data_IF_208385619289
#
_entry.id   IF_208385619289
#
_cell.length_a   1.000
_cell.length_b   1.000
_cell.length_c   1.000
_cell.angle_alpha   90.00
_cell.angle_beta   90.00
_cell.angle_gamma   90.00
#
_symmetry.space_group_name_H-M   'P 1'
#
loop_
_entity.id
_entity.type
_entity.pdbx_description
1 polymer ?
#
# COMPACT_ATOMS: atom_id res chain seq x y z
N UNK A 1 -19.78 -26.83 5.51
CA UNK A 1 -19.83 -26.77 7.11
C UNK A 1 -18.02 -26.58 7.23
N UNK A 2 -17.19 -26.08 7.49
CA UNK A 2 -16.10 -25.33 8.30
C UNK A 2 -15.78 -24.74 9.23
N UNK A 3 -15.17 -25.63 10.05
CA UNK A 3 -15.17 -25.08 11.74
C UNK A 3 -14.52 -24.19 12.10
N UNK A 4 -15.92 -23.81 12.98
CA UNK A 4 -15.11 -22.53 13.79
C UNK A 4 -13.53 -22.45 14.43
N UNK A 5 -12.38 -22.31 14.15
CA UNK A 5 -11.84 -21.68 15.77
C UNK A 5 -10.65 -21.13 15.37
N UNK A 6 -10.61 -19.55 15.43
CA UNK A 6 -9.65 -18.78 15.75
C UNK A 6 -10.01 -17.29 16.26
N UNK A 7 -10.50 -17.32 17.42
CA UNK A 7 -10.77 -16.80 18.66
C UNK A 7 -9.77 -16.57 19.48
N UNK A 8 -8.46 -15.95 19.65
CA UNK A 8 -7.61 -15.31 20.49
C UNK A 8 -6.77 -14.80 20.26
N UNK A 9 -6.85 -13.44 19.97
CA UNK A 9 -5.91 -12.40 20.59
C UNK A 9 -4.24 -12.71 19.92
N UNK A 10 -4.09 -11.47 18.79
CA UNK A 10 -2.93 -11.07 18.48
C UNK A 10 -2.88 -9.99 18.07
N UNK A 11 -2.59 -8.96 18.88
CA UNK A 11 -2.77 -7.44 17.76
C UNK A 11 -1.96 -7.92 16.96
N UNK A 12 -2.06 -8.40 15.29
CA UNK A 12 -1.54 -8.10 14.16
C UNK A 12 -1.88 -6.45 13.80
N UNK A 13 -1.67 -5.54 13.85
CA UNK A 13 -2.13 -4.04 13.37
C UNK A 13 -2.22 -4.80 11.90
N UNK A 14 -3.14 -4.80 11.28
CA UNK A 14 -3.13 -4.97 10.13
C UNK A 14 -2.93 -3.71 9.08
N UNK A 15 -2.15 -3.86 7.59
CA UNK A 15 -2.00 -2.46 7.64
C UNK A 15 -3.53 -2.42 7.17
N UNK A 16 -3.90 -0.78 6.91
CA UNK A 16 -5.09 -0.01 6.12
C UNK A 16 -6.08 -0.73 4.55
N UNK A 17 -4.56 -1.42 3.62
CA UNK A 17 -4.75 -2.13 2.48
C UNK A 17 -5.39 -3.63 3.28
N UNK A 18 -5.02 -4.19 4.24
CA UNK A 18 -5.34 -5.34 4.49
C UNK A 18 -6.45 -5.29 5.43
N UNK A 19 -6.74 -4.36 6.26
CA UNK A 19 -8.05 -4.57 6.80
C UNK A 19 -9.17 -4.08 5.80
N UNK A 20 -8.97 -3.22 4.44
CA UNK A 20 -10.17 -2.78 3.85
C UNK A 20 -10.03 -4.33 3.04
N UNK A 21 -9.17 -4.91 2.78
CA UNK A 21 -9.21 -6.35 1.75
C UNK A 21 -10.39 -6.81 2.21
N UNK A 22 -9.85 -7.32 3.87
CA UNK A 22 -10.61 -8.20 4.76
C UNK A 22 -12.36 -7.67 4.57
N UNK A 23 -12.66 -6.44 5.38
CA UNK A 23 -13.53 -5.52 5.19
C UNK A 23 -14.74 -5.62 3.82
N UNK A 24 -14.14 -5.65 2.85
CA UNK A 24 -14.60 -4.93 1.23
C UNK A 24 -14.92 -6.64 0.46
N UNK A 25 -13.73 -7.37 0.73
CA UNK A 25 -14.17 -9.18 -0.15
C UNK A 25 -14.46 -10.20 0.86
N UNK A 26 -14.26 -10.05 2.02
CA UNK A 26 -14.13 -11.04 2.86
C UNK A 26 -12.77 -12.13 2.99
N UNK A 27 -11.87 -11.25 2.48
CA UNK A 27 -10.76 -11.63 2.25
C UNK A 27 -10.87 -12.59 0.81
N UNK A 28 -11.52 -13.14 -0.06
CA UNK A 28 -11.93 -13.28 -1.09
C UNK A 28 -10.58 -12.92 -2.25
N UNK A 29 -9.67 -13.74 -2.73
CA UNK A 29 -8.57 -13.04 -3.68
C UNK A 29 -8.88 -13.24 -4.92
N UNK A 30 -10.16 -13.59 -5.87
CA UNK A 30 -10.42 -13.02 -6.66
C UNK A 30 -10.73 -11.26 -6.75
N UNK A 31 -10.62 -10.65 -6.17
CA UNK A 31 -10.77 -9.53 -5.86
C UNK A 31 -9.50 -8.76 -5.62
N UNK A 32 -8.69 -9.21 -5.66
CA UNK A 32 -7.51 -8.66 -5.42
C UNK A 32 -6.38 -8.74 -6.79
N UNK A 33 -5.46 -7.75 -6.82
CA UNK A 33 -4.49 -7.82 -7.69
C UNK A 33 -3.73 -7.07 -7.56
N UNK A 34 -2.57 -7.24 -8.00
CA UNK A 34 -1.48 -6.43 -8.11
C UNK A 34 -0.60 -5.93 -9.40
N UNK A 35 -0.81 -4.69 -9.69
CA UNK A 35 -0.07 -3.81 -10.58
C UNK A 35 0.95 -2.96 -10.47
N UNK A 36 2.42 -3.44 -11.17
CA UNK A 36 3.66 -2.53 -11.35
C UNK A 36 3.35 -1.13 -11.97
N UNK A 37 3.17 -0.05 -11.51
CA UNK A 37 2.88 1.47 -12.40
C UNK A 37 4.57 1.61 -12.72
N UNK A 38 5.41 1.83 -11.85
CA UNK A 38 6.64 2.52 -12.86
C UNK A 38 7.90 1.19 -12.76
N UNK A 39 9.12 1.55 -12.66
CA UNK A 39 10.52 0.65 -12.90
C UNK A 39 11.10 1.60 -12.76
N UNK A 40 12.00 2.39 -11.47
CA UNK A 40 13.08 2.78 -11.58
C UNK A 40 14.21 2.17 -12.27
N UNK A 41 14.48 3.10 -12.92
CA UNK A 41 16.00 2.63 -13.69
C UNK A 41 17.08 2.89 -12.76
N UNK A 42 18.07 2.32 -12.52
CA UNK A 42 19.56 2.60 -11.62
C UNK A 42 19.74 3.70 -12.39
N UNK A 43 20.73 5.06 -12.53
CA UNK A 43 21.67 5.95 -12.88
C UNK A 43 22.80 5.06 -12.87
N UNK A 44 23.22 5.33 -13.58
CA UNK A 44 24.89 4.96 -13.73
C UNK A 44 26.09 5.45 -12.72
N UNK A 45 25.13 6.84 -12.06
CA UNK A 45 26.39 7.30 -10.75
C UNK A 45 24.70 7.12 -9.56
N UNK A 46 25.63 6.47 -8.99
CA UNK A 46 24.69 6.04 -7.31
C UNK A 46 24.47 6.83 -6.39
N UNK A 47 23.04 7.55 -7.43
CA UNK A 47 22.15 8.62 -6.74
C UNK A 47 21.14 7.86 -5.30
N UNK A 48 20.67 8.65 -4.35
CA UNK A 48 20.12 8.05 -3.33
C UNK A 48 18.79 7.24 -4.02
N UNK A 49 18.29 5.82 -4.89
CA UNK A 49 17.60 5.46 -5.08
C UNK A 49 16.41 5.33 -4.24
N UNK A 50 16.60 5.34 -3.10
CA UNK A 50 15.47 5.81 -1.98
C UNK A 50 14.55 6.91 -2.44
N UNK A 51 15.24 8.25 -2.23
CA UNK A 51 14.76 9.50 -2.31
C UNK A 51 13.88 10.01 -3.84
N UNK A 52 14.67 8.49 -4.48
CA UNK A 52 13.87 8.36 -5.70
C UNK A 52 12.05 7.65 -5.78
N UNK A 53 12.54 6.09 -4.99
CA UNK A 53 11.57 5.63 -5.20
C UNK A 53 10.37 6.10 -4.27
N UNK A 54 10.57 7.24 -3.10
CA UNK A 54 9.60 8.00 -2.58
C UNK A 54 9.13 8.89 -3.10
N UNK A 55 10.04 9.54 -4.07
CA UNK A 55 9.42 10.69 -5.32
C UNK A 55 8.31 10.02 -5.72
N UNK A 56 8.63 8.89 -6.24
CA UNK A 56 7.73 8.58 -7.55
C UNK A 56 6.69 7.77 -7.00
N UNK A 57 6.63 7.10 -5.54
CA UNK A 57 5.61 7.03 -4.63
C UNK A 57 4.83 8.33 -4.79
N UNK A 58 5.26 9.35 -3.67
CA UNK A 58 4.23 10.28 -3.57
C UNK A 58 3.54 10.91 -5.15
N UNK A 59 4.20 10.92 -6.12
CA UNK A 59 3.56 11.54 -7.46
C UNK A 59 2.62 10.72 -7.76
N UNK A 60 2.72 8.98 -7.92
CA UNK A 60 1.69 8.42 -8.34
C UNK A 60 0.45 8.36 -7.31
N UNK A 61 0.40 8.18 -5.83
CA UNK A 61 -0.35 8.85 -5.44
C UNK A 61 -1.08 9.95 -5.49
N UNK A 62 -0.54 11.22 -5.73
CA UNK A 62 -1.18 12.13 -6.23
C UNK A 62 -1.82 11.95 -8.07
N UNK A 63 -1.19 11.42 -8.77
CA UNK A 63 -1.76 11.20 -10.10
C UNK A 63 -3.07 10.04 -10.11
N UNK A 64 -2.94 8.95 -9.32
CA UNK A 64 -3.98 8.01 -9.29
C UNK A 64 -4.78 8.47 -8.00
N UNK A 65 -4.89 9.51 -7.38
CA UNK A 65 -5.87 9.90 -6.97
C UNK A 65 -6.19 9.10 -5.42
N UNK A 66 -4.76 8.25 -5.20
CA UNK A 66 -5.59 6.98 -4.14
C UNK A 66 -5.39 7.55 -2.83
N UNK A 67 -5.94 8.93 -2.49
CA UNK A 67 -5.51 9.46 -1.16
C UNK A 67 -7.14 9.33 -0.74
N UNK A 68 -6.75 9.09 0.48
CA UNK A 68 -8.32 9.27 1.19
C UNK A 68 -8.89 10.41 1.07
N UNK A 69 -10.36 10.20 1.36
CA UNK A 69 -11.47 9.58 1.43
C UNK A 69 -11.54 8.34 0.38
N UNK A 70 -11.09 9.29 -0.87
CA UNK A 70 -11.42 7.89 -2.27
C UNK A 70 -10.84 6.48 -2.42
N UNK A 71 -9.13 6.73 -1.72
CA UNK A 71 -8.34 5.69 -1.94
C UNK A 71 -7.72 5.07 -0.39
N UNK A 72 -6.85 4.64 -0.29
CA UNK A 72 -6.18 3.86 1.03
C UNK A 72 -5.22 4.38 1.38
N UNK A 73 -4.28 5.45 0.74
CA UNK A 73 -3.22 6.28 1.05
C UNK A 73 -4.15 7.11 2.07
N UNK A 74 -3.49 7.25 3.73
CA UNK A 74 -3.93 8.23 4.60
C UNK A 74 -2.66 9.47 4.77
N UNK A 75 -3.58 10.53 4.85
CA UNK A 75 -2.74 11.85 4.96
C UNK A 75 -1.42 11.76 5.67
N UNK A 76 -0.43 12.29 5.27
CA UNK A 76 0.86 13.14 5.65
C UNK A 76 2.44 11.44 5.55
N UNK A 77 2.23 10.40 5.28
CA UNK A 77 3.57 9.73 5.27
C UNK A 77 4.24 10.36 4.39
N UNK A 78 3.92 11.16 3.59
CA UNK A 78 4.38 11.96 2.44
C UNK A 78 5.92 12.41 3.20
N UNK A 79 7.00 11.73 4.13
CA UNK A 79 8.14 12.32 4.74
C UNK A 79 8.85 13.81 3.68
N UNK A 80 8.68 15.03 4.14
CA UNK A 80 9.43 16.21 3.42
C UNK A 80 10.89 15.67 3.66
N UNK A 81 11.58 15.46 2.21
CA UNK A 81 12.88 14.77 2.22
C UNK A 81 13.92 15.82 1.50
N UNK A 82 14.01 16.14 2.87
CA UNK A 82 15.22 17.64 2.63
C UNK A 82 16.31 16.78 1.18
#
# INVERSE_FOLDING_TARGET
MCNSYCRHLHRYTYTRVATHFLDCTNGNLDHFSIQGIQRLIPDKREGDQIKKLLYLEAKWIFVLATRSPMGLNSEYDVSCYF
#
